data_IF_745887529777
#
_entry.id   IF_745887529777
#
_cell.length_a   1.000
_cell.length_b   1.000
_cell.length_c   1.000
_cell.angle_alpha   90.00
_cell.angle_beta   90.00
_cell.angle_gamma   90.00
#
_symmetry.space_group_name_H-M   'P 1'
#
loop_
_entity.id
_entity.type
_entity.pdbx_description
1 polymer ?
#
# COMPACT_ATOMS: atom_id res chain seq x y z
N UNK A 1 -0.59 -5.76 17.73
CA UNK A 1 -2.09 -4.94 17.83
C UNK A 1 -2.91 -6.04 16.54
N UNK A 2 -3.34 -7.19 16.55
CA UNK A 2 -4.11 -7.93 15.94
C UNK A 2 -4.98 -7.63 14.57
N UNK A 3 -5.76 -6.61 14.80
CA UNK A 3 -7.02 -5.65 13.63
C UNK A 3 -6.38 -4.79 13.81
N UNK A 4 -6.41 -3.81 12.52
CA UNK A 4 -6.41 -2.58 12.00
C UNK A 4 -5.22 -1.41 12.85
N UNK A 5 -3.99 -2.19 12.98
CA UNK A 5 -2.69 -1.52 12.96
C UNK A 5 -2.54 -0.10 12.57
N UNK A 6 -2.05 0.94 12.51
CA UNK A 6 -1.96 1.77 12.26
C UNK A 6 -0.20 1.97 10.99
N UNK A 7 -0.03 2.56 10.10
CA UNK A 7 0.98 2.36 9.54
C UNK A 7 2.24 2.90 10.83
N UNK A 8 3.43 2.37 11.00
CA UNK A 8 4.39 2.26 11.85
C UNK A 8 5.10 3.62 11.23
N UNK A 9 5.54 3.70 9.72
CA UNK A 9 6.68 4.66 8.84
C UNK A 9 5.82 5.45 8.01
N UNK A 10 5.67 6.86 7.61
CA UNK A 10 5.56 6.72 6.86
C UNK A 10 6.58 7.76 5.92
N UNK A 11 6.83 7.75 4.91
CA UNK A 11 7.68 8.50 4.13
C UNK A 11 7.13 9.25 2.95
N UNK A 12 8.03 10.40 2.77
CA UNK A 12 7.56 11.46 1.76
C UNK A 12 8.59 11.59 0.81
N UNK A 13 8.94 11.29 -0.42
CA UNK A 13 10.09 11.57 -1.05
C UNK A 13 9.79 12.56 -1.98
N UNK A 14 10.69 13.67 -2.03
CA UNK A 14 10.12 14.86 -2.45
C UNK A 14 11.50 15.13 -3.52
N UNK A 15 11.09 15.82 -4.69
CA UNK A 15 11.86 15.36 -5.90
C UNK A 15 12.51 17.74 -5.55
N UNK A 16 13.84 17.69 -5.31
CA UNK A 16 14.56 18.30 -5.75
C UNK A 16 14.92 18.80 -7.29
N UNK A 17 15.39 18.10 -7.85
CA UNK A 17 15.97 18.17 -9.10
C UNK A 17 15.45 16.91 -9.88
N UNK A 18 16.41 16.74 -11.24
CA UNK A 18 15.91 15.36 -11.94
C UNK A 18 16.61 14.24 -11.67
N UNK A 19 17.58 14.34 -11.02
CA UNK A 19 18.54 13.61 -10.53
C UNK A 19 18.75 13.31 -8.87
N UNK A 20 18.28 14.41 -8.23
CA UNK A 20 18.12 14.22 -6.61
C UNK A 20 16.86 14.47 -5.81
N UNK A 21 16.32 13.92 -4.75
CA UNK A 21 15.55 13.92 -4.10
C UNK A 21 15.90 13.72 -2.36
N UNK A 22 14.84 14.26 -1.34
CA UNK A 22 14.73 13.93 -0.30
C UNK A 22 13.69 13.55 0.35
N UNK A 23 14.06 12.84 1.36
CA UNK A 23 13.30 11.66 1.95
C UNK A 23 12.82 12.00 3.07
N UNK A 24 11.50 12.52 3.36
CA UNK A 24 11.00 12.95 4.70
C UNK A 24 10.54 11.41 5.29
N UNK A 25 10.90 11.03 6.76
CA UNK A 25 10.42 9.78 7.37
C UNK A 25 9.74 10.39 8.22
N UNK A 26 8.45 9.88 8.83
CA UNK A 26 8.48 9.63 9.95
C UNK A 26 7.44 8.30 10.91
N UNK A 27 8.68 7.94 11.73
CA UNK A 27 7.96 6.93 12.51
C UNK A 27 7.17 7.44 13.80
N UNK A 28 5.91 6.72 13.43
CA UNK A 28 4.56 6.50 14.08
C UNK A 28 4.60 5.67 15.42
N UNK A 29 4.42 5.93 16.83
CA UNK A 29 5.02 5.17 18.18
C UNK A 29 3.48 5.30 18.98
N UNK A 30 2.88 4.19 19.03
CA UNK A 30 1.49 4.34 20.23
C UNK A 30 0.82 3.27 20.31
N UNK A 31 -0.47 3.12 21.02
CA UNK A 31 -0.62 1.18 21.32
C UNK A 31 -1.51 1.28 19.88
N UNK A 32 -1.82 1.56 19.15
CA UNK A 32 -2.14 1.18 17.44
C UNK A 32 -0.92 0.98 16.87
N UNK A 33 0.38 1.18 16.70
CA UNK A 33 1.53 1.34 15.88
C UNK A 33 2.84 0.43 16.97
N UNK A 34 3.85 1.15 16.51
CA UNK A 34 5.05 0.45 17.37
C UNK A 34 4.78 0.85 18.78
N UNK A 35 5.62 -0.08 19.57
CA UNK A 35 5.73 0.13 20.84
C UNK A 35 6.49 1.91 20.87
N UNK A 36 5.82 2.28 22.28
CA UNK A 36 6.57 3.70 22.66
C UNK A 36 8.17 3.51 23.17
N UNK A 37 8.37 2.38 24.07
CA UNK A 37 9.44 2.61 24.06
C UNK A 37 10.52 2.29 23.39
N UNK A 38 10.11 1.86 21.81
CA UNK A 38 11.33 2.09 20.80
C UNK A 38 11.17 3.79 19.82
N UNK A 39 10.59 4.56 20.41
CA UNK A 39 10.65 5.59 20.04
C UNK A 39 11.82 6.35 20.53
N UNK A 40 13.20 5.76 20.39
CA UNK A 40 14.60 6.02 20.37
C UNK A 40 15.26 6.88 19.36
N UNK A 41 16.36 7.17 19.42
CA UNK A 41 17.69 7.29 18.60
C UNK A 41 17.15 5.89 17.58
N UNK A 42 17.83 5.20 18.11
CA UNK A 42 18.08 3.56 17.40
C UNK A 42 16.54 2.71 17.10
N UNK A 43 15.79 3.15 17.95
CA UNK A 43 14.80 2.30 17.12
C UNK A 43 13.93 2.22 15.67
N UNK A 44 13.71 3.61 15.30
CA UNK A 44 13.89 3.73 13.61
C UNK A 44 15.19 2.72 12.81
N UNK A 45 16.29 2.73 13.42
CA UNK A 45 17.05 1.96 12.50
C UNK A 45 17.17 0.77 12.78
N UNK A 46 16.46 -0.05 14.07
CA UNK A 46 15.89 -1.68 14.12
C UNK A 46 14.78 -1.07 13.55
N UNK A 47 13.99 -1.03 13.25
CA UNK A 47 12.73 -0.96 12.38
C UNK A 47 12.51 -1.11 10.70
N UNK A 48 13.71 -0.37 10.52
CA UNK A 48 14.06 0.17 9.33
C UNK A 48 15.34 -0.56 8.68
N UNK A 49 15.78 -1.44 9.66
CA UNK A 49 16.97 -2.72 8.93
C UNK A 49 18.27 -1.66 8.39
N UNK A 50 18.74 -0.54 9.59
CA UNK A 50 19.82 0.20 9.16
C UNK A 50 19.87 1.02 7.69
N UNK A 51 19.11 2.40 8.32
CA UNK A 51 19.18 3.37 7.93
C UNK A 51 19.79 4.72 8.45
N UNK A 52 21.25 3.88 9.23
CA UNK A 52 21.87 4.80 9.87
C UNK A 52 22.97 5.29 8.44
N UNK A 53 22.65 6.72 8.11
CA UNK A 53 22.78 7.27 7.12
C UNK A 53 25.19 7.17 7.26
N UNK A 54 25.65 7.13 8.75
CA UNK A 54 26.83 6.96 7.87
C UNK A 54 27.52 5.46 8.51
N UNK A 55 27.14 4.38 7.47
CA UNK A 55 27.75 2.84 7.32
C UNK A 55 28.91 3.60 6.20
N UNK A 56 30.07 2.97 6.59
CA UNK A 56 31.54 2.37 5.49
C UNK A 56 30.69 1.86 4.41
N UNK A 57 31.58 2.26 3.21
CA UNK A 57 31.11 1.16 2.10
C UNK A 57 30.76 -0.43 1.97
N UNK A 58 32.27 -1.22 2.73
CA UNK A 58 32.17 -2.37 3.15
C UNK A 58 30.72 -2.75 3.93
N UNK A 59 30.15 -2.06 4.54
CA UNK A 59 29.19 -2.68 5.72
C UNK A 59 27.85 -2.43 4.52
N UNK A 60 27.81 -1.10 3.85
CA UNK A 60 26.56 -1.02 2.93
C UNK A 60 26.59 -2.13 1.88
N UNK A 61 27.65 -2.71 1.43
CA UNK A 61 27.62 -3.90 0.57
C UNK A 61 27.38 -4.99 1.16
N UNK A 62 28.00 -5.39 2.40
CA UNK A 62 27.43 -6.53 2.95
C UNK A 62 26.16 -6.31 3.85
N UNK A 63 25.32 -5.58 3.80
CA UNK A 63 24.24 -5.51 4.46
C UNK A 63 23.35 -3.85 3.96
N UNK A 64 23.03 -4.59 2.81
CA UNK A 64 22.18 -3.20 1.72
C UNK A 64 20.87 -2.86 2.34
N UNK A 65 20.55 -1.13 2.33
CA UNK A 65 19.43 -1.00 2.68
C UNK A 65 18.58 -0.48 1.68
N UNK A 66 17.38 -0.15 1.54
CA UNK A 66 16.77 0.61 0.69
C UNK A 66 17.06 1.59 -0.33
N UNK A 67 18.10 2.89 0.45
CA UNK A 67 18.55 4.15 -0.03
C UNK A 67 19.81 2.93 -1.29
N UNK A 68 20.52 1.79 -0.90
CA UNK A 68 21.96 1.23 -1.54
C UNK A 68 21.07 0.67 -3.09
N UNK A 69 19.94 -0.05 -2.90
CA UNK A 69 18.82 -0.63 -3.55
C UNK A 69 18.32 0.16 -4.55
N UNK A 70 18.31 1.79 -3.99
CA UNK A 70 17.51 3.04 -5.30
C UNK A 70 18.93 3.10 -5.77
N UNK A 71 19.68 3.28 -4.81
CA UNK A 71 21.10 4.41 -5.71
C UNK A 71 21.82 3.10 -6.82
N UNK A 72 21.29 1.66 -6.51
CA UNK A 72 21.99 0.66 -7.51
C UNK A 72 21.04 0.46 -9.19
N UNK A 73 20.14 1.33 -8.96
CA UNK A 73 19.20 1.74 -10.28
C UNK A 73 19.71 2.34 -10.73
N UNK A 74 20.84 3.12 -10.38
CA UNK A 74 21.65 4.38 -11.43
C UNK A 74 20.84 5.73 -10.68
N UNK A 75 21.35 6.63 -11.44
CA UNK A 75 21.27 8.21 -11.19
C UNK A 75 19.84 8.42 -11.55
N UNK A 76 19.08 7.71 -12.66
CA UNK A 76 17.99 7.81 -13.44
C UNK A 76 17.57 6.58 -14.19
N UNK A 77 16.76 5.50 -13.72
CA UNK A 77 16.15 4.57 -14.13
C UNK A 77 15.80 4.54 -15.67
N UNK A 78 16.66 3.36 -16.52
CA UNK A 78 15.94 2.99 -17.80
C UNK A 78 15.16 2.08 -17.58
N UNK A 79 13.93 2.64 -18.15
CA UNK A 79 12.56 2.16 -18.08
C UNK A 79 12.53 1.08 -19.02
N UNK A 80 13.51 1.72 -19.93
CA UNK A 80 13.41 0.19 -21.58
C UNK A 80 14.25 -1.14 -20.74
N UNK A 81 14.44 -0.80 -20.07
CA UNK A 81 15.68 -2.00 -19.39
C UNK A 81 15.03 -2.75 -18.72
N UNK A 82 13.76 -2.49 -18.07
CA UNK A 82 12.85 -3.19 -17.16
C UNK A 82 11.66 -4.08 -17.73
N UNK A 83 11.66 -5.11 -17.01
CA UNK A 83 11.00 -6.98 -16.86
C UNK A 83 10.00 -6.62 -16.01
N UNK A 84 8.56 -6.21 -16.59
CA UNK A 84 8.25 -6.23 -14.58
C UNK A 84 6.83 -7.80 -14.84
N UNK A 85 7.18 -7.51 -13.61
CA UNK A 85 6.43 -9.40 -13.09
C UNK A 85 4.91 -8.95 -12.84
N UNK A 86 4.02 -10.03 -12.47
CA UNK A 86 2.64 -9.81 -11.97
C UNK A 86 2.35 -9.28 -10.92
N UNK A 87 3.68 -9.18 -9.94
CA UNK A 87 3.85 -8.76 -8.37
C UNK A 87 4.01 -7.24 -8.83
N UNK A 88 4.44 -6.47 -9.73
CA UNK A 88 4.82 -5.27 -10.17
C UNK A 88 3.76 -4.75 -10.93
N UNK A 89 2.14 -4.80 -10.34
CA UNK A 89 0.81 -4.05 -11.06
C UNK A 89 0.88 -3.17 -10.56
N UNK A 90 1.07 -2.94 -9.04
CA UNK A 90 0.91 -1.55 -8.18
C UNK A 90 2.08 -0.60 -9.15
N UNK A 91 3.10 -0.61 -9.57
CA UNK A 91 3.99 0.06 -10.10
C UNK A 91 3.63 0.31 -11.44
N UNK A 92 2.93 -0.52 -12.29
CA UNK A 92 2.76 -0.76 -13.48
C UNK A 92 1.41 0.57 -13.73
N UNK A 93 0.30 0.10 -12.72
CA UNK A 93 -0.74 1.29 -12.21
C UNK A 93 -0.49 2.64 -11.92
N UNK A 94 0.39 2.65 -11.17
CA UNK A 94 0.76 4.30 -10.61
C UNK A 94 1.49 5.01 -11.71
N UNK A 95 2.28 4.07 -12.29
CA UNK A 95 3.15 4.91 -13.55
C UNK A 95 2.13 5.28 -14.75
N UNK A 96 1.20 4.28 -14.96
CA UNK A 96 0.05 4.74 -16.06
C UNK A 96 -0.44 6.20 -15.10
N UNK A 97 -1.08 6.16 -14.43
CA UNK A 97 -1.77 7.16 -13.73
C UNK A 97 -1.01 8.36 -13.93
N UNK A 98 0.36 8.36 -13.50
CA UNK A 98 1.11 9.66 -13.59
C UNK A 98 1.31 10.27 -14.65
N UNK A 99 1.67 9.32 -16.02
CA UNK A 99 1.66 9.57 -17.26
C UNK A 99 0.08 10.48 -17.40
N UNK A 100 -0.55 9.92 -17.26
CA UNK A 100 -2.10 10.60 -17.78
C UNK A 100 -2.15 11.91 -17.12
N UNK A 101 -1.90 12.03 -15.71
CA UNK A 101 -1.73 12.55 -15.15
C UNK A 101 -0.83 14.41 -15.57
N UNK A 102 0.64 14.12 -16.00
CA UNK A 102 1.36 14.53 -16.56
C UNK A 102 0.56 15.39 -17.80
N UNK A 103 0.11 14.34 -18.84
CA UNK A 103 -0.51 14.88 -19.99
C UNK A 103 -1.73 15.65 -20.14
N UNK A 104 -2.52 15.22 -18.73
CA UNK A 104 -3.58 16.25 -18.43
C UNK A 104 -2.85 17.73 -17.89
N UNK A 105 -2.16 17.86 -17.69
CA UNK A 105 -1.71 19.02 -17.61
C UNK A 105 -0.84 19.98 -18.27
N UNK A 106 -0.52 19.19 -19.20
CA UNK A 106 0.65 19.75 -20.23
C UNK A 106 -0.99 20.32 -20.79
N UNK A 107 -2.21 19.90 -21.01
CA UNK A 107 -3.27 20.32 -21.80
C UNK A 107 -3.75 21.55 -21.18
N UNK A 108 -3.41 21.97 -19.64
CA UNK A 108 -4.00 23.33 -19.48
C UNK A 108 -4.99 22.53 -17.67
N UNK A 109 -5.34 21.27 -17.77
CA UNK A 109 -5.99 20.89 -16.92
C UNK A 109 -5.45 20.55 -15.40
N UNK A 110 -5.98 21.22 -14.60
CA UNK A 110 -5.76 21.15 -12.91
C UNK A 110 -4.73 19.82 -12.74
N UNK A 111 -4.26 19.36 -12.00
CA UNK A 111 -3.65 17.81 -11.60
C UNK A 111 -4.75 17.38 -10.24
N UNK A 112 -5.33 15.97 -10.67
CA UNK A 112 -5.91 15.64 -9.47
C UNK A 112 -5.41 15.63 -7.99
N UNK A 113 -5.84 15.76 -7.14
CA UNK A 113 -5.87 16.17 -5.92
C UNK A 113 -6.31 15.13 -4.93
N UNK A 114 -5.84 14.48 -3.72
CA UNK A 114 -6.42 13.83 -2.79
C UNK A 114 -7.35 14.37 -2.47
N UNK A 115 -8.46 13.67 -1.93
CA UNK A 115 -10.08 14.44 -1.52
C UNK A 115 -10.03 14.28 0.21
N UNK A 116 -9.88 15.82 0.68
CA UNK A 116 -9.98 15.39 2.39
C UNK A 116 -11.52 14.92 2.97
N UNK A 117 -11.72 14.49 3.78
CA UNK A 117 -13.06 13.43 4.48
C UNK A 117 -13.19 14.93 5.15
N UNK A 118 -14.63 14.42 5.52
CA UNK A 118 -15.57 15.37 6.47
C UNK A 118 -14.75 16.16 7.12
N UNK A 119 -13.84 15.68 8.15
CA UNK A 119 -12.81 16.50 8.99
C UNK A 119 -12.09 16.93 8.42
N UNK A 120 -11.79 17.14 7.29
CA UNK A 120 -10.44 17.57 6.54
C UNK A 120 -9.45 17.41 6.53
N UNK A 121 -9.11 16.25 6.42
CA UNK A 121 -8.41 15.05 6.59
C UNK A 121 -8.02 14.37 5.19
N UNK A 122 -7.03 13.92 4.97
CA UNK A 122 -6.62 12.96 3.78
C UNK A 122 -6.31 11.76 3.86
N UNK A 123 -7.34 10.83 3.86
CA UNK A 123 -7.48 9.24 4.30
C UNK A 123 -5.96 8.57 3.81
N UNK A 124 -5.64 7.96 4.33
CA UNK A 124 -4.60 7.30 4.49
C UNK A 124 -4.86 5.52 4.47
N UNK A 125 -4.55 4.49 3.37
CA UNK A 125 -5.30 3.22 4.29
C UNK A 125 -3.97 2.15 4.29
N UNK A 126 -2.86 2.84 4.79
CA UNK A 126 -1.89 2.14 5.83
C UNK A 126 -1.96 1.73 6.55
N UNK A 127 -1.48 0.24 6.93
CA UNK A 127 -1.57 -0.48 8.05
C UNK A 127 -1.54 -1.67 8.17
N UNK A 128 -1.61 -2.46 9.31
CA UNK A 128 -1.39 -4.06 9.21
C UNK A 128 -2.68 -4.67 9.87
N UNK A 129 -2.94 -5.65 9.49
CA UNK A 129 -3.88 -6.65 9.87
C UNK A 129 -3.94 -7.96 9.26
N UNK A 130 -3.63 -8.54 10.45
CA UNK A 130 -3.38 -10.83 10.91
C UNK A 130 -4.41 -11.09 10.78
N UNK A 131 -5.15 -11.69 9.95
CA UNK A 131 -6.59 -12.53 10.22
C UNK A 131 -5.95 -13.87 10.16
N UNK A 132 -6.91 -14.90 10.35
CA UNK A 132 -6.86 -16.30 10.82
C UNK A 132 -8.38 -16.77 9.75
N UNK A 133 -8.27 -17.04 8.78
CA UNK A 133 -8.81 -17.79 7.97
C UNK A 133 -8.43 -18.99 7.47
N UNK A 134 -9.22 -20.16 7.62
CA UNK A 134 -9.06 -21.20 7.10
C UNK A 134 -8.75 -20.96 5.26
N UNK A 135 -8.46 -21.96 4.85
CA UNK A 135 -8.49 -21.97 3.65
C UNK A 135 -8.86 -23.36 2.86
N UNK A 136 -10.03 -22.36 2.12
CA UNK A 136 -10.97 -23.24 1.52
C UNK A 136 -10.27 -24.26 0.28
N UNK A 137 -10.55 -25.45 0.76
CA UNK A 137 -10.29 -26.09 -0.69
C UNK A 137 -10.44 -26.63 -1.94
N UNK A 138 -11.64 -25.43 -2.30
CA UNK A 138 -12.13 -25.67 -3.63
C UNK A 138 -11.58 -24.31 -4.72
N UNK A 139 -11.47 -23.44 -4.26
CA UNK A 139 -10.78 -22.26 -5.02
C UNK A 139 -9.41 -21.88 -5.81
N UNK A 140 -8.77 -21.13 -6.32
CA UNK A 140 -7.44 -20.31 -6.22
C UNK A 140 -7.22 -19.45 -5.41
N UNK A 141 -6.17 -19.37 -4.68
CA UNK A 141 -5.93 -18.96 -3.58
C UNK A 141 -5.45 -17.39 -4.02
N UNK A 142 -5.44 -17.00 -4.91
CA UNK A 142 -4.82 -15.81 -5.80
C UNK A 142 -6.15 -14.73 -5.52
N UNK A 143 -7.49 -15.60 -6.18
CA UNK A 143 -8.51 -14.86 -6.40
C UNK A 143 -9.26 -14.97 -5.02
N UNK A 144 -8.84 -15.85 -4.01
CA UNK A 144 -9.40 -15.69 -2.34
C UNK A 144 -8.68 -14.54 -1.91
N UNK A 145 -7.43 -14.27 -1.82
CA UNK A 145 -6.76 -12.92 -1.42
C UNK A 145 -7.45 -11.81 -2.34
N UNK A 146 -7.95 -12.06 -2.90
CA UNK A 146 -8.62 -10.29 -4.03
C UNK A 146 -9.39 -10.03 -3.48
N UNK A 147 -10.40 -11.17 -3.72
CA UNK A 147 -11.87 -10.98 -2.46
C UNK A 147 -11.05 -10.32 -1.09
N UNK A 148 -10.60 -10.68 -0.20
CA UNK A 148 -10.06 -10.28 0.98
C UNK A 148 -9.59 -8.93 0.86
N UNK A 149 -8.54 -8.48 -0.22
CA UNK A 149 -8.28 -7.48 0.00
C UNK A 149 -9.20 -6.15 -0.54
N UNK A 150 -10.51 -6.57 -1.32
CA UNK A 150 -11.15 -5.70 -1.89
C UNK A 150 -12.24 -5.81 -0.35
N UNK A 151 -12.26 -6.63 0.02
CA UNK A 151 -13.37 -6.42 1.36
C UNK A 151 -12.96 -5.66 2.30
N UNK A 152 -11.39 -6.12 2.70
CA UNK A 152 -10.66 -5.13 3.88
C UNK A 152 -10.63 -3.43 3.41
N UNK A 153 -10.54 -3.15 2.27
CA UNK A 153 -10.67 -2.07 1.45
C UNK A 153 -11.61 -0.91 1.67
N UNK A 154 -12.83 -1.83 1.19
CA UNK A 154 -14.00 -1.16 1.80
C UNK A 154 -14.52 -0.95 3.50
N UNK A 155 -14.19 -1.95 3.65
CA UNK A 155 -14.47 -1.81 5.48
C UNK A 155 -13.64 -0.39 5.70
N UNK A 156 -12.74 -0.07 5.31
CA UNK A 156 -12.00 0.92 5.13
C UNK A 156 -12.26 2.78 4.90
N UNK A 157 -12.83 2.13 3.35
CA UNK A 157 -13.78 3.38 2.54
C UNK A 157 -15.23 3.81 3.56
N UNK A 158 -15.72 2.49 3.72
CA UNK A 158 -17.33 2.98 5.09
C UNK A 158 -16.79 3.90 5.99
N UNK A 159 -15.40 3.74 6.30
CA UNK A 159 -15.44 4.24 7.77
C UNK A 159 -14.44 5.58 7.58
N UNK A 160 -14.16 6.60 6.28
CA UNK A 160 -13.40 7.75 6.14
C UNK A 160 -14.07 8.60 6.82
N UNK A 161 -15.22 9.02 6.85
CA UNK A 161 -16.25 10.24 7.42
C UNK A 161 -16.82 9.55 8.95
N UNK A 162 -15.88 8.83 9.69
CA UNK A 162 -16.32 8.60 11.21
C UNK A 162 -15.32 9.11 12.11
N UNK A 163 -15.67 9.06 12.85
CA UNK A 163 -15.04 9.87 14.04
C UNK A 163 -13.64 8.79 14.40
N UNK A 164 -12.25 8.76 14.92
CA UNK A 164 -11.33 7.81 15.02
C UNK A 164 -11.75 7.18 15.96
N UNK A 165 -12.78 6.79 17.07
CA UNK A 165 -12.94 5.97 17.95
C UNK A 165 -14.11 4.83 16.88
N UNK A 166 -15.06 5.72 16.60
CA UNK A 166 -15.69 5.15 15.54
C UNK A 166 -15.47 4.26 14.07
N UNK A 167 -14.39 5.16 13.64
CA UNK A 167 -13.72 4.41 12.57
C UNK A 167 -13.11 3.35 13.05
N UNK A 168 -11.96 3.24 14.07
CA UNK A 168 -11.46 2.29 14.77
C UNK A 168 -12.41 0.89 14.97
N UNK A 169 -13.93 1.27 15.42
CA UNK A 169 -14.54 0.22 16.27
C UNK A 169 -15.25 -0.41 14.76
N UNK A 170 -15.73 0.53 13.92
CA UNK A 170 -16.41 0.27 12.67
C UNK A 170 -15.09 -1.16 12.14
N UNK A 171 -14.12 -0.31 11.26
CA UNK A 171 -13.29 -1.17 10.68
C UNK A 171 -13.01 -2.46 11.88
N UNK A 172 -12.26 -2.89 12.77
CA UNK A 172 -12.29 -3.42 13.59
C UNK A 172 -13.74 -5.10 13.51
N UNK A 173 -14.50 -4.30 14.16
CA UNK A 173 -15.90 -4.88 13.96
C UNK A 173 -15.93 -5.67 12.15
N UNK A 174 -15.90 -5.09 10.98
CA UNK A 174 -15.55 -5.82 9.62
C UNK A 174 -14.84 -6.50 9.87
N UNK A 175 -13.63 -6.62 10.31
CA UNK A 175 -11.93 -7.35 10.15
C UNK A 175 -12.81 -8.71 11.28
N UNK A 176 -13.32 -8.26 11.99
CA UNK A 176 -13.45 -9.91 13.20
C UNK A 176 -15.00 -10.74 12.37
N UNK A 177 -15.58 -10.16 11.80
CA UNK A 177 -16.55 -10.56 10.71
C UNK A 177 -16.24 -11.43 9.34
N UNK A 178 -15.31 -10.66 9.34
CA UNK A 178 -14.34 -11.24 8.00
C UNK A 178 -13.68 -12.32 8.32
N UNK A 179 -12.88 -12.33 9.36
CA UNK A 179 -12.37 -13.93 9.98
C UNK A 179 -13.17 -14.81 10.36
N UNK A 180 -14.25 -14.17 10.65
CA UNK A 180 -15.47 -15.06 11.53
C UNK A 180 -16.24 -15.82 10.35
N UNK A 181 -16.41 -15.21 9.08
CA UNK A 181 -17.59 -15.83 8.29
C UNK A 181 -16.78 -17.05 6.75
N UNK A 182 -15.66 -16.52 6.91
CA UNK A 182 -14.54 -17.04 6.08
C UNK A 182 -14.56 -16.87 4.56
N UNK A 183 -13.75 -17.45 3.67
CA UNK A 183 -14.49 -16.84 2.03
C UNK A 183 -15.56 -17.60 1.55
N UNK A 184 -16.39 -18.31 2.35
CA UNK A 184 -17.40 -19.37 1.42
C UNK A 184 -18.28 -18.75 1.01
N UNK A 185 -18.87 -17.87 2.15
CA UNK A 185 -19.97 -16.79 2.44
C UNK A 185 -20.03 -16.15 1.02
N UNK A 186 -18.69 -15.45 0.83
CA UNK A 186 -18.50 -14.49 0.10
C UNK A 186 -19.02 -13.80 -1.05
N UNK A 187 -18.18 -15.49 -1.50
CA UNK A 187 -18.60 -15.78 -3.43
C UNK A 187 -19.93 -15.36 -3.75
N UNK A 188 -21.29 -15.75 -2.47
CA UNK A 188 -22.57 -15.68 -2.99
C UNK A 188 -22.98 -14.09 -3.51
N UNK A 189 -22.45 -13.04 -3.40
CA UNK A 189 -22.68 -11.78 -3.71
C UNK A 189 -21.98 -11.39 -4.81
N UNK A 190 -21.15 -11.65 -4.79
CA UNK A 190 -20.49 -11.24 -6.69
C UNK A 190 -21.50 -11.11 -8.13
N UNK A 191 -21.70 -9.98 -8.06
CA UNK A 191 -23.30 -10.07 -9.28
C UNK A 191 -22.44 -11.16 -10.54
N UNK A 192 -22.97 -11.52 -11.14
CA UNK A 192 -23.25 -12.24 -12.15
C UNK A 192 -22.77 -11.81 -12.86
N UNK A 193 -21.45 -11.62 -14.09
CA UNK A 193 -20.55 -10.61 -14.85
C UNK A 193 -21.86 -11.21 -16.00
N UNK A 194 -22.36 -10.28 -16.55
CA UNK A 194 -23.16 -10.68 -17.77
C UNK A 194 -22.47 -11.44 -19.13
N UNK A 195 -22.69 -12.09 -19.42
CA UNK A 195 -22.32 -13.08 -20.55
C UNK A 195 -22.06 -12.40 -21.74
N UNK A 196 -21.00 -11.72 -22.54
CA UNK A 196 -20.66 -11.22 -22.80
C UNK A 196 -20.02 -12.19 -24.50
N UNK A 197 -21.35 -12.42 -25.25
CA UNK A 197 -21.09 -13.54 -26.38
C UNK A 197 -19.93 -13.30 -27.15
N UNK A 198 -19.46 -14.29 -27.70
CA UNK A 198 -17.93 -14.82 -28.52
C UNK A 198 -18.36 -13.42 -29.63
N UNK A 199 -17.16 -13.42 -29.90
CA UNK A 199 -16.19 -13.24 -31.06
C UNK A 199 -15.46 -13.91 -31.95
N UNK A 200 -15.68 -14.53 -32.97
CA UNK A 200 -15.15 -15.54 -34.12
C UNK A 200 -13.32 -15.21 -34.22
N UNK A 201 -13.36 -16.11 -34.82
CA UNK A 201 -11.97 -16.48 -34.77
C UNK A 201 -12.07 -15.87 -36.66
N UNK A 202 -11.37 -14.88 -37.37
CA UNK A 202 -11.14 -14.97 -38.68
C UNK A 202 -9.57 -14.68 -38.97
N UNK A 203 -9.26 -15.35 -39.48
CA UNK A 203 -7.78 -15.11 -40.65
C UNK A 203 -6.86 -14.04 -40.33
#
# INVERSE_FOLDING_TARGET
MRYYGRSSFTRWVVPLDDENTVCLAWANFGDRGDPGEWNIPEGPELIEQGEVFDRSYEERQRSPADAEAVEGMGRITIHGNENLVISDKGVALMRRRLREQIRSVAEGNPPVRSVPNSFGRIPTYGGDTVLRIPRESKGSEFEQLGVLATRFMEAQYQADDLTEPDRVASVTRSLKDLEAVGIATLQAEAPEGEGGTGRDQES
#
